data_IF_627218842667
#
_entry.id   IF_627218842667
#
_cell.length_a   1.000
_cell.length_b   1.000
_cell.length_c   1.000
_cell.angle_alpha   90.00
_cell.angle_beta   90.00
_cell.angle_gamma   90.00
#
_symmetry.space_group_name_H-M   'P 1'
#
loop_
_entity.id
_entity.type
_entity.pdbx_description
1 polymer ?
#
# COMPACT_ATOMS: atom_id res chain seq x y z
N UNK A 1 -14.26 13.22 -18.82
CA UNK A 1 -12.97 12.42 -17.53
C UNK A 1 -14.32 11.87 -16.15
N UNK A 2 -14.60 10.91 -16.33
CA UNK A 2 -15.44 10.77 -15.25
C UNK A 2 -15.13 10.83 -13.71
N UNK A 3 -13.83 10.83 -13.30
CA UNK A 3 -13.57 11.14 -12.04
C UNK A 3 -13.35 12.55 -12.00
N UNK A 4 -13.62 13.43 -12.74
CA UNK A 4 -13.73 14.94 -11.75
C UNK A 4 -15.26 14.99 -11.94
N UNK A 5 -16.01 14.47 -12.84
CA UNK A 5 -17.64 14.79 -12.95
C UNK A 5 -18.21 14.37 -11.44
N UNK A 6 -17.64 13.20 -10.73
CA UNK A 6 -18.18 12.28 -9.77
C UNK A 6 -18.07 13.12 -8.66
N UNK A 7 -18.66 13.50 -7.41
CA UNK A 7 -18.48 14.16 -6.21
C UNK A 7 -17.69 13.30 -5.61
N UNK A 8 -16.65 14.74 -4.76
CA UNK A 8 -15.52 14.05 -4.20
C UNK A 8 -15.97 14.21 -2.33
N UNK A 9 -16.76 13.67 -1.75
CA UNK A 9 -16.62 13.51 -0.88
C UNK A 9 -17.16 11.84 -0.14
N UNK A 10 -15.76 11.19 -0.34
CA UNK A 10 -15.99 10.18 0.79
C UNK A 10 -17.32 9.85 1.99
N UNK A 11 -18.41 9.26 1.49
CA UNK A 11 -18.73 8.94 3.06
C UNK A 11 -18.72 7.93 3.51
N UNK A 12 -18.88 7.81 4.89
CA UNK A 12 -18.86 6.61 5.80
C UNK A 12 -19.88 5.59 5.74
N UNK A 13 -19.76 4.44 5.73
CA UNK A 13 -20.63 3.24 5.37
C UNK A 13 -20.02 1.71 6.23
N UNK A 14 -20.74 1.31 7.16
CA UNK A 14 -20.64 0.62 7.65
C UNK A 14 -21.09 -0.53 6.72
N UNK A 15 -20.18 -1.90 6.97
CA UNK A 15 -20.23 -3.24 6.14
C UNK A 15 -21.12 -4.03 6.69
N UNK A 16 -20.97 -5.13 6.18
CA UNK A 16 -21.42 -6.71 6.24
C UNK A 16 -20.72 -6.88 7.53
N UNK A 17 -20.79 -8.11 8.20
CA UNK A 17 -20.16 -8.30 9.55
C UNK A 17 -19.17 -9.51 8.72
N UNK A 18 -18.28 -9.21 9.77
CA UNK A 18 -16.89 -10.39 9.57
C UNK A 18 -17.27 -11.20 10.00
N UNK A 19 -17.30 -12.18 8.85
CA UNK A 19 -16.72 -13.66 9.31
C UNK A 19 -15.89 -15.04 10.26
N UNK A 20 -16.15 -15.74 10.51
CA UNK A 20 -15.21 -16.63 11.38
C UNK A 20 -13.84 -15.68 11.82
N UNK A 21 -14.64 -14.83 12.85
CA UNK A 21 -13.03 -13.87 13.90
C UNK A 21 -13.04 -14.92 14.69
N UNK A 22 -11.63 -15.30 14.97
CA UNK A 22 -11.43 -16.15 16.00
C UNK A 22 -9.81 -16.06 15.77
N UNK A 23 -9.03 -16.21 17.15
CA UNK A 23 -7.78 -16.73 17.45
C UNK A 23 -7.14 -17.81 16.81
N UNK A 24 -6.02 -17.68 15.50
CA UNK A 24 -5.63 -18.26 14.50
C UNK A 24 -6.34 -18.40 13.61
N UNK A 25 -7.48 -18.22 13.04
CA UNK A 25 -8.20 -17.88 12.04
C UNK A 25 -7.82 -16.99 10.87
N UNK A 26 -8.86 -17.44 10.05
CA UNK A 26 -8.80 -16.61 8.78
C UNK A 26 -10.33 -15.66 8.71
N UNK A 27 -10.87 -14.59 9.33
CA UNK A 27 -11.81 -14.40 9.00
C UNK A 27 -12.05 -13.93 7.38
N UNK A 28 -13.19 -13.53 7.34
CA UNK A 28 -13.55 -12.95 5.68
C UNK A 28 -14.85 -12.02 5.95
N UNK A 29 -14.45 -10.82 5.25
CA UNK A 29 -15.91 -10.02 4.94
C UNK A 29 -16.14 -9.67 3.14
N UNK A 30 -16.94 -10.16 2.96
CA UNK A 30 -17.48 -9.62 1.76
C UNK A 30 -17.74 -8.22 1.26
N UNK A 31 -16.80 -7.76 0.15
CA UNK A 31 -17.43 -6.27 -0.13
C UNK A 31 -18.37 -6.34 -1.24
N UNK A 32 -19.48 -5.07 -1.04
CA UNK A 32 -20.74 -5.04 -2.12
C UNK A 32 -19.76 -4.36 -3.19
N UNK A 33 -20.02 -5.14 -4.38
CA UNK A 33 -19.81 -4.81 -5.78
C UNK A 33 -20.66 -3.34 -5.97
N UNK A 34 -19.99 -2.89 -7.07
CA UNK A 34 -20.34 -1.05 -7.33
C UNK A 34 -19.91 -0.01 -6.98
N UNK A 35 -19.71 0.45 -5.58
CA UNK A 35 -19.51 1.27 -4.83
C UNK A 35 -18.01 1.19 -5.45
N UNK A 36 -17.24 2.61 -4.78
CA UNK A 36 -15.93 2.75 -5.48
C UNK A 36 -15.34 2.86 -3.78
N UNK A 37 -14.32 2.36 -3.01
CA UNK A 37 -14.22 2.16 -1.53
C UNK A 37 -12.41 3.47 -1.98
N UNK A 38 -12.87 4.27 -0.90
CA UNK A 38 -11.98 5.28 -0.70
C UNK A 38 -10.54 4.49 0.46
N UNK A 39 -11.30 4.23 1.29
CA UNK A 39 -10.75 3.68 2.71
C UNK A 39 -11.52 2.25 2.95
N UNK A 40 -10.74 0.89 3.66
CA UNK A 40 -11.68 0.49 4.42
C UNK A 40 -10.74 0.13 5.79
N UNK A 41 -11.97 0.53 7.48
CA UNK A 41 -11.37 0.34 8.39
C UNK A 41 -11.92 -0.73 9.49
N UNK A 42 -10.84 -1.01 9.49
CA UNK A 42 -11.15 -2.41 10.45
C UNK A 42 -11.18 -2.07 11.91
N UNK A 43 -12.41 -2.09 12.71
CA UNK A 43 -12.26 -1.71 13.96
C UNK A 43 -12.69 -3.18 15.03
N UNK A 44 -11.53 -2.85 15.98
CA UNK A 44 -11.55 -4.21 16.75
C UNK A 44 -10.58 -3.70 18.20
N UNK A 45 -11.04 -4.67 19.35
CA UNK A 45 -10.30 -4.78 20.51
C UNK A 45 -8.61 -5.18 20.39
N UNK A 46 -8.10 -6.09 19.64
CA UNK A 46 -7.00 -5.72 18.99
C UNK A 46 -6.01 -4.85 19.04
N UNK A 47 -4.84 -4.64 19.99
CA UNK A 47 -4.44 -3.16 20.23
C UNK A 47 -3.13 -3.18 19.38
N UNK A 48 -2.23 -4.62 19.72
CA UNK A 48 -1.21 -5.11 19.54
C UNK A 48 -1.60 -5.37 17.80
N UNK A 49 -0.47 -4.67 17.21
CA UNK A 49 -1.03 -4.71 15.64
C UNK A 49 -0.29 -5.95 14.82
N UNK A 50 0.64 -6.62 15.92
CA UNK A 50 1.42 -7.64 15.26
C UNK A 50 0.30 -9.15 15.56
N UNK A 51 -0.70 -9.39 16.22
CA UNK A 51 -1.43 -9.59 16.49
C UNK A 51 -2.74 -10.22 15.19
N UNK A 52 -2.65 -9.32 14.57
CA UNK A 52 -3.28 -9.49 12.54
C UNK A 52 -2.18 -9.66 12.02
N UNK A 53 -1.90 -11.25 11.26
CA UNK A 53 -0.37 -11.51 11.28
C UNK A 53 -1.06 -11.07 9.18
N UNK A 54 -1.87 -10.78 8.90
CA UNK A 54 -2.08 -10.73 7.71
C UNK A 54 -3.74 -10.05 7.31
N UNK A 55 -3.73 -9.00 6.11
CA UNK A 55 -5.19 -8.45 5.57
C UNK A 55 -4.78 -8.64 3.88
N UNK A 56 -5.91 -9.13 3.75
CA UNK A 56 -5.31 -9.40 2.16
C UNK A 56 -6.73 -9.06 1.19
N UNK A 57 -6.89 -8.14 0.75
CA UNK A 57 -7.92 -7.69 -0.56
C UNK A 57 -8.12 -8.35 -1.17
N UNK A 58 -8.71 -8.92 -1.59
CA UNK A 58 -9.21 -10.10 -3.26
C UNK A 58 -9.92 -9.72 -3.93
N UNK A 59 -9.78 -9.96 -5.23
CA UNK A 59 -10.57 -10.30 -6.28
C UNK A 59 -10.63 -11.36 -7.20
N UNK A 60 -11.90 -11.91 -7.20
CA UNK A 60 -12.19 -13.42 -7.75
C UNK A 60 -11.30 -14.28 -7.37
N UNK A 61 -10.15 -14.17 -6.21
CA UNK A 61 -9.72 -14.94 -5.53
C UNK A 61 -7.94 -14.92 -5.82
N UNK A 62 -7.75 -13.71 -6.55
CA UNK A 62 -6.91 -12.75 -6.54
C UNK A 62 -6.31 -11.68 -5.66
N UNK A 63 -5.37 -12.07 -4.48
CA UNK A 63 -4.73 -10.79 -4.02
C UNK A 63 -4.43 -9.49 -4.66
N UNK A 64 -4.96 -8.51 -4.20
CA UNK A 64 -4.37 -7.37 -4.68
C UNK A 64 -3.74 -6.37 -3.58
N UNK A 65 -4.37 -6.52 -2.48
CA UNK A 65 -3.48 -6.15 -1.64
C UNK A 65 -3.08 -7.69 -0.44
N UNK A 66 -2.09 -7.09 0.25
CA UNK A 66 -1.55 -8.55 1.25
C UNK A 66 -0.55 -7.66 1.77
N UNK A 67 -0.77 -7.56 3.38
CA UNK A 67 -0.03 -7.01 4.39
C UNK A 67 0.03 -7.50 5.86
N UNK A 68 0.66 -6.96 6.79
CA UNK A 68 0.32 -7.55 8.11
C UNK A 68 -0.18 -6.33 8.60
N UNK A 69 -0.83 -6.31 9.98
CA UNK A 69 -1.12 -5.15 10.73
C UNK A 69 -0.29 -4.25 11.26
N UNK A 70 0.68 -4.70 11.61
CA UNK A 70 1.99 -3.60 11.65
C UNK A 70 2.67 -2.75 10.37
N UNK A 71 2.35 -3.34 9.22
CA UNK A 71 2.69 -2.63 8.21
C UNK A 71 1.42 -1.41 8.12
N UNK A 72 -0.23 -1.71 8.38
CA UNK A 72 -1.05 -0.92 7.79
C UNK A 72 -1.20 0.89 9.12
N UNK A 73 -0.50 -0.18 10.25
CA UNK A 73 -0.46 1.48 11.22
C UNK A 73 0.73 1.80 11.20
N UNK A 74 1.77 1.29 10.60
CA UNK A 74 3.54 2.22 10.07
C UNK A 74 3.32 2.84 8.55
N UNK A 75 2.30 2.60 7.78
CA UNK A 75 1.88 3.39 6.69
C UNK A 75 1.06 4.83 6.75
N UNK A 76 0.48 4.58 7.93
CA UNK A 76 -0.42 5.21 8.71
C UNK A 76 0.59 6.39 8.92
N UNK A 77 1.19 6.01 9.82
CA UNK A 77 2.44 6.97 10.55
C UNK A 77 3.27 8.01 9.25
N UNK A 78 3.64 7.25 8.86
CA UNK A 78 4.44 7.49 7.53
C UNK A 78 3.86 8.92 6.57
N UNK A 79 2.41 8.71 6.59
CA UNK A 79 1.63 9.83 6.02
C UNK A 79 1.01 11.30 7.29
N UNK A 80 1.70 10.25 8.26
CA UNK A 80 1.57 11.48 10.02
C UNK A 80 -0.20 11.80 9.53
N UNK A 81 -0.87 10.41 9.38
CA UNK A 81 -2.49 10.75 9.71
C UNK A 81 -2.48 10.34 11.38
N UNK A 82 -3.71 10.22 11.84
CA UNK A 82 -4.07 9.86 12.92
C UNK A 82 -4.28 8.63 12.93
N UNK A 83 -3.67 8.05 14.63
CA UNK A 83 -3.84 6.87 14.75
C UNK A 83 -4.20 6.58 15.62
N UNK A 84 -5.55 5.45 15.81
CA UNK A 84 -5.65 4.72 16.71
C UNK A 84 -5.72 3.44 17.66
N UNK A 85 -5.20 2.56 18.59
CA UNK A 85 -5.19 1.24 19.03
C UNK A 85 -6.92 0.68 18.70
N UNK A 86 -6.54 -0.60 17.82
CA UNK A 86 -7.63 -1.45 17.62
C UNK A 86 -8.42 -0.89 16.36
N UNK A 87 -7.46 0.34 15.25
CA UNK A 87 -7.97 1.13 14.59
C UNK A 87 -6.85 0.40 13.11
N UNK A 88 -7.37 -0.57 12.23
CA UNK A 88 -6.20 -0.68 11.06
C UNK A 88 -6.78 -0.16 9.69
N UNK A 89 -6.32 0.70 9.30
CA UNK A 89 -7.14 1.29 7.70
C UNK A 89 -6.39 0.85 6.62
N UNK A 90 -7.07 0.66 5.80
CA UNK A 90 -6.93 0.33 4.75
C UNK A 90 -6.87 1.48 3.90
N UNK A 91 -6.11 2.39 2.88
CA UNK A 91 -6.39 3.31 2.25
C UNK A 91 -6.07 3.06 0.92
N UNK A 92 -6.46 3.07 0.13
CA UNK A 92 -6.96 3.52 -1.47
C UNK A 92 -6.76 4.48 -2.00
N UNK A 93 -7.36 5.49 -1.60
CA UNK A 93 -7.27 6.71 -2.15
C UNK A 93 -5.83 7.37 -1.29
N UNK A 94 -5.50 8.41 -1.14
CA UNK A 94 -4.20 8.98 -1.06
C UNK A 94 -4.52 10.85 -0.79
N UNK A 95 -5.01 10.61 0.89
CA UNK A 95 -5.71 12.93 0.97
C UNK A 95 -4.43 13.40 1.14
N UNK A 96 -3.03 12.80 0.75
CA UNK A 96 -1.40 13.39 0.54
C UNK A 96 -1.42 14.45 -0.47
N UNK A 97 -1.97 13.87 -0.99
CA UNK A 97 -2.38 14.01 -2.85
C UNK A 97 -2.61 15.45 -2.67
N UNK A 98 -2.41 16.20 -3.41
CA UNK A 98 -3.18 17.91 -3.87
C UNK A 98 -3.73 18.06 -4.86
N UNK A 99 -3.91 17.09 -5.88
CA UNK A 99 -5.29 17.23 -6.76
C UNK A 99 -6.19 16.23 -6.58
N UNK A 100 -7.51 16.29 -6.93
CA UNK A 100 -8.67 15.49 -6.67
C UNK A 100 -8.56 14.02 -7.39
N UNK A 101 -7.89 14.27 -9.07
CA UNK A 101 -7.08 13.14 -9.73
C UNK A 101 -6.48 12.23 -8.79
N UNK A 102 -5.40 13.12 -8.16
CA UNK A 102 -4.37 12.52 -7.61
C UNK A 102 -4.62 11.42 -6.27
N UNK A 103 -5.85 12.08 -5.78
CA UNK A 103 -5.89 11.74 -4.08
C UNK A 103 -7.55 10.24 -4.51
N UNK A 104 -7.93 10.51 -5.50
CA UNK A 104 -9.02 9.51 -6.18
C UNK A 104 -8.20 8.00 -7.08
N UNK A 105 -7.10 8.68 -7.54
CA UNK A 105 -6.71 7.61 -8.80
C UNK A 105 -6.18 6.10 -8.68
N UNK A 106 -6.20 6.08 -7.16
CA UNK A 106 -6.16 4.79 -6.55
C UNK A 106 -7.33 4.14 -5.47
N UNK A 107 -8.40 5.08 -5.93
CA UNK A 107 -9.64 4.68 -5.00
C UNK A 107 -10.18 2.84 -5.40
N UNK A 108 -10.10 1.80 -5.11
CA UNK A 108 -10.75 0.56 -5.04
C UNK A 108 -11.97 1.01 -6.00
N UNK A 109 -11.83 0.98 -7.19
CA UNK A 109 -13.23 0.87 -8.11
C UNK A 109 -13.62 -0.76 -8.15
N UNK A 110 -14.90 -1.00 -7.80
CA UNK A 110 -15.14 -2.01 -7.68
C UNK A 110 -16.08 -2.49 -9.00
N UNK A 111 -16.65 -3.14 -9.32
CA UNK A 111 -18.04 -3.14 -10.76
C UNK A 111 -18.66 -4.61 -10.87
N UNK A 112 -19.17 -4.07 -11.39
CA UNK A 112 -20.67 -5.45 -10.99
C UNK A 112 -20.36 -6.69 -11.52
N UNK A 113 -20.67 -7.79 -11.11
CA UNK A 113 -19.82 -8.94 -10.67
C UNK A 113 -19.22 -9.44 -10.63
N UNK A 114 -18.55 -8.77 -9.98
CA UNK A 114 -16.68 -8.72 -9.40
C UNK A 114 -17.29 -9.67 -7.72
N UNK A 115 -16.45 -10.24 -7.54
CA UNK A 115 -16.22 -10.95 -6.18
C UNK A 115 -15.48 -10.25 -5.49
N UNK A 116 -15.78 -9.43 -4.52
CA UNK A 116 -14.40 -8.92 -3.60
C UNK A 116 -14.34 -9.68 -2.17
N UNK A 117 -13.32 -10.09 -1.46
CA UNK A 117 -13.09 -10.11 -0.02
C UNK A 117 -12.20 -9.43 0.26
N UNK A 118 -12.33 -8.99 1.76
CA UNK A 118 -11.49 -8.94 2.64
C UNK A 118 -10.78 -9.91 3.72
N UNK A 119 -9.94 -10.66 3.34
CA UNK A 119 -9.73 -11.68 4.74
C UNK A 119 -8.69 -11.18 5.55
N UNK A 120 -8.59 -11.56 6.60
CA UNK A 120 -7.79 -10.89 7.86
C UNK A 120 -7.61 -12.47 8.61
N UNK A 121 -5.70 -12.46 8.42
CA UNK A 121 -5.77 -13.48 9.10
C UNK A 121 -4.87 -13.24 10.92
N UNK A 122 -5.66 -14.04 12.03
CA UNK A 122 -4.90 -13.68 13.24
C UNK A 122 -4.04 -14.68 13.56
N UNK A 123 -3.28 -14.08 14.40
CA UNK A 123 -2.37 -14.72 15.19
C UNK A 123 -2.83 -15.96 16.20
N UNK A 124 -2.50 -16.99 16.39
CA UNK A 124 -2.94 -17.84 17.12
C UNK A 124 -2.74 -17.45 18.33
N UNK A 125 -3.68 -17.81 19.66
CA UNK A 125 -3.06 -17.73 20.82
C UNK A 125 -3.88 -18.60 21.81
N UNK A 126 -2.90 -18.87 22.92
CA UNK A 126 -3.16 -19.87 24.12
C UNK A 126 -5.08 -20.34 24.23
N UNK A 127 -5.05 -21.54 24.16
CA UNK A 127 -6.45 -21.73 24.52
C UNK A 127 -7.10 -21.06 25.50
N UNK A 128 -8.44 -20.88 25.45
CA UNK A 128 -9.09 -20.11 27.02
C UNK A 128 -8.95 -18.69 26.53
N UNK A 129 -8.02 -18.02 25.31
CA UNK A 129 -8.20 -16.43 25.06
C UNK A 129 -9.81 -16.46 24.69
N UNK A 130 -9.74 -15.20 25.48
CA UNK A 130 -11.26 -14.50 24.56
C UNK A 130 -11.16 -14.33 23.42
N UNK A 131 -11.80 -14.51 22.18
CA UNK A 131 -12.22 -14.03 21.23
C UNK A 131 -12.27 -12.93 20.77
N UNK A 132 -11.45 -12.39 20.05
CA UNK A 132 -11.46 -11.13 19.57
C UNK A 132 -12.90 -10.31 18.87
N UNK A 133 -12.77 -9.18 18.38
CA UNK A 133 -14.12 -8.53 17.86
C UNK A 133 -13.92 -7.47 16.85
N UNK A 134 -14.13 -8.18 15.73
CA UNK A 134 -13.84 -7.18 14.46
C UNK A 134 -15.08 -6.90 13.80
N UNK A 135 -15.38 -5.46 13.45
CA UNK A 135 -16.13 -4.87 12.80
C UNK A 135 -15.66 -4.13 11.70
N UNK A 136 -15.74 -4.06 10.58
CA UNK A 136 -15.78 -3.02 9.04
C UNK A 136 -16.60 -1.88 8.64
N UNK A 137 -15.84 -0.85 9.03
CA UNK A 137 -16.44 0.26 7.83
C UNK A 137 -16.12 0.81 6.67
N UNK A 138 -16.22 1.19 5.61
CA UNK A 138 -15.83 2.07 4.91
C UNK A 138 -16.34 3.68 4.52
N UNK A 139 -15.57 4.15 3.58
CA UNK A 139 -15.10 5.33 3.22
C UNK A 139 -15.51 5.13 1.56
N UNK A 140 -17.25 4.93 1.25
CA UNK A 140 -17.28 5.03 -0.15
C UNK A 140 -17.48 6.30 -0.83
N UNK A 141 -17.39 6.34 -2.51
CA UNK A 141 -17.59 7.38 -3.03
C UNK A 141 -18.67 6.35 -4.14
N UNK A 142 -19.77 6.69 -5.37
CA UNK A 142 -20.49 6.65 -6.23
C UNK A 142 -19.42 5.16 -6.70
N UNK A 143 -20.20 4.63 -7.50
CA UNK A 143 -20.13 3.64 -8.84
C UNK A 143 -19.00 4.54 -9.89
N UNK A 144 -18.23 4.00 -10.56
CA UNK A 144 -17.97 3.88 -11.71
C UNK A 144 -18.26 3.12 -12.56
N UNK A 145 -18.65 3.19 -14.14
CA UNK A 145 -18.39 2.47 -15.20
C UNK A 145 -17.18 1.47 -15.20
N UNK A 146 -16.25 2.51 -15.15
CA UNK A 146 -14.92 1.85 -15.83
C UNK A 146 -14.20 1.99 -15.03
N UNK A 147 -13.26 0.53 -14.36
CA UNK A 147 -11.52 0.85 -13.42
C UNK A 147 -10.48 1.49 -14.47
N UNK A 148 -9.83 2.59 -14.16
CA UNK A 148 -8.95 3.18 -14.66
C UNK A 148 -7.72 2.02 -14.39
N UNK A 149 -7.35 2.18 -12.83
CA UNK A 149 -6.15 2.10 -12.47
C UNK A 149 -6.41 0.96 -11.01
N UNK A 150 -5.80 0.22 -10.80
CA UNK A 150 -5.84 -0.98 -9.53
C UNK A 150 -4.73 -0.62 -8.41
N UNK A 151 -5.39 -0.43 -7.53
CA UNK A 151 -3.93 -0.22 -6.46
C UNK A 151 -3.76 -1.74 -6.08
N UNK A 152 -2.45 -1.56 -5.69
CA UNK A 152 -1.51 -2.60 -5.57
C UNK A 152 -0.48 -2.38 -4.04
N UNK A 153 -0.54 -3.17 -3.45
CA UNK A 153 -0.09 -3.20 -2.08
C UNK A 153 0.34 -4.72 -1.34
N UNK A 154 1.65 -5.04 -1.57
CA UNK A 154 2.40 -6.20 -1.06
C UNK A 154 3.86 -5.98 -0.41
N UNK A 155 3.97 -7.13 0.02
CA UNK A 155 5.32 -7.49 0.54
C UNK A 155 6.37 -8.45 0.10
N UNK A 156 7.30 -7.88 -0.45
CA UNK A 156 8.30 -8.87 -0.83
C UNK A 156 9.76 -9.02 -0.13
N UNK A 157 10.61 -10.10 -0.32
CA UNK A 157 11.70 -10.00 0.44
C UNK A 157 12.98 -10.07 -0.86
N UNK A 158 14.33 -9.09 0.00
CA UNK A 158 15.14 -9.35 -0.91
C UNK A 158 16.90 -10.00 -0.04
N UNK A 159 17.05 -10.67 -0.68
CA UNK A 159 19.03 -10.96 0.39
C UNK A 159 19.47 -10.75 0.06
N UNK A 160 20.54 -9.75 0.75
CA UNK A 160 21.90 -9.14 0.40
C UNK A 160 23.08 -10.22 1.77
N UNK A 161 23.55 -10.97 0.80
CA UNK A 161 24.75 -11.98 0.88
C UNK A 161 25.89 -11.12 1.42
N UNK A 162 26.31 -9.84 0.94
CA UNK A 162 26.98 -9.09 1.48
C UNK A 162 27.05 -8.08 2.02
N UNK A 163 27.95 -7.06 2.57
CA UNK A 163 27.85 -5.79 3.26
C UNK A 163 28.44 -4.63 2.09
N UNK A 164 27.90 -3.16 2.27
CA UNK A 164 28.75 -2.78 0.94
C UNK A 164 27.38 -2.26 -0.08
N UNK A 165 27.41 -2.11 -1.26
CA UNK A 165 26.69 -2.10 -2.58
C UNK A 165 25.78 -3.46 -2.94
N UNK A 166 24.59 -3.59 -2.72
CA UNK A 166 24.21 -4.46 -3.41
C UNK A 166 23.12 -4.38 -4.32
N UNK A 167 22.96 -4.97 -5.78
CA UNK A 167 21.74 -4.68 -6.39
C UNK A 167 21.19 -5.73 -6.37
N UNK A 168 19.49 -5.19 -6.21
CA UNK A 168 18.76 -5.54 -6.19
C UNK A 168 17.51 -5.64 -7.88
N UNK A 169 17.10 -6.54 -8.79
CA UNK A 169 16.52 -6.13 -9.71
C UNK A 169 15.02 -6.60 -9.75
N UNK A 170 14.08 -5.56 -10.00
CA UNK A 170 12.82 -5.36 -9.89
C UNK A 170 12.16 -6.70 -10.80
N UNK A 171 11.32 -7.49 -10.34
CA UNK A 171 11.00 -9.00 -11.07
C UNK A 171 9.95 -8.21 -11.72
N UNK A 172 8.90 -7.36 -11.36
CA UNK A 172 7.88 -7.15 -11.72
C UNK A 172 7.71 -5.74 -13.00
N UNK A 173 8.40 -5.68 -13.97
CA UNK A 173 8.56 -4.78 -15.06
C UNK A 173 7.18 -4.60 -15.40
N UNK A 174 6.66 -3.75 -15.73
CA UNK A 174 5.54 -3.37 -16.64
C UNK A 174 5.11 -1.75 -17.03
N UNK A 175 5.12 -1.45 -18.20
CA UNK A 175 4.57 -0.23 -18.39
C UNK A 175 3.56 0.39 -17.45
N UNK A 176 2.50 -0.63 -17.50
CA UNK A 176 0.95 -0.08 -16.84
C UNK A 176 1.82 -0.03 -14.92
N UNK A 177 2.43 -0.63 -14.75
CA UNK A 177 2.77 -0.80 -13.09
C UNK A 177 3.92 0.39 -12.95
N UNK A 178 2.86 1.00 -11.84
CA UNK A 178 3.87 2.38 -11.17
C UNK A 178 3.81 2.17 -9.92
N UNK A 179 5.18 2.71 -9.27
CA UNK A 179 5.70 2.50 -7.90
C UNK A 179 5.08 3.90 -7.54
N UNK A 180 4.15 3.82 -6.42
CA UNK A 180 3.96 5.64 -5.34
C UNK A 180 5.22 5.40 -4.21
N UNK A 181 5.10 4.13 -3.61
CA UNK A 181 6.64 4.25 -2.59
C UNK A 181 7.03 2.84 -2.52
N UNK A 182 7.74 3.01 -2.12
CA UNK A 182 8.74 1.37 -1.95
C UNK A 182 9.12 1.97 -0.25
N UNK A 183 9.04 0.76 0.29
CA UNK A 183 9.64 0.86 1.93
C UNK A 183 10.46 -0.60 2.32
N UNK A 184 11.57 -0.50 2.14
CA UNK A 184 12.56 -1.13 2.92
C UNK A 184 12.85 -0.98 4.25
N UNK A 185 12.50 -2.35 5.26
CA UNK A 185 12.64 -2.89 6.61
C UNK A 185 13.42 -3.12 7.16
N UNK A 186 14.70 -2.37 6.90
CA UNK A 186 16.33 -2.54 7.47
C UNK A 186 16.78 -1.36 7.58
N UNK A 187 17.33 -1.27 8.74
CA UNK A 187 17.80 0.09 9.30
C UNK A 187 19.33 -0.25 8.80
N UNK A 188 19.76 -1.32 8.29
CA UNK A 188 21.53 -1.49 7.87
C UNK A 188 21.50 -0.48 6.59
N UNK A 189 20.46 -0.13 5.96
CA UNK A 189 20.69 0.61 4.75
C UNK A 189 21.04 1.98 4.68
N UNK A 190 21.76 2.18 4.62
CA UNK A 190 22.83 3.77 3.84
C UNK A 190 22.38 4.66 3.37
N UNK A 191 22.22 4.45 2.42
CA UNK A 191 21.75 4.81 0.77
C UNK A 191 20.99 3.91 0.05
N UNK A 192 20.11 4.53 -1.20
CA UNK A 192 19.79 3.61 -2.41
C UNK A 192 20.17 4.57 -2.99
N UNK A 193 19.82 3.89 -4.22
CA UNK A 193 20.26 4.20 -5.38
C UNK A 193 19.45 3.43 -6.60
N UNK A 194 18.39 3.94 -7.49
CA UNK A 194 17.26 3.36 -8.73
C UNK A 194 17.94 3.54 -9.85
N UNK A 195 17.88 2.81 -10.31
CA UNK A 195 18.73 2.48 -11.88
C UNK A 195 17.94 1.79 -13.30
N UNK A 196 17.68 2.64 -13.92
CA UNK A 196 17.13 2.12 -15.16
C UNK A 196 17.90 2.21 -16.03
N UNK A 197 18.41 0.55 -17.25
CA UNK A 197 18.63 0.27 -18.26
C UNK A 197 20.35 0.79 -17.93
N UNK A 198 21.12 0.73 -16.47
CA UNK A 198 22.37 1.73 -16.22
C UNK A 198 22.39 3.36 -16.05
N UNK A 199 20.98 3.96 -16.09
CA UNK A 199 20.78 5.36 -16.01
C UNK A 199 20.45 5.58 -14.95
N UNK A 200 21.25 6.34 -14.05
CA UNK A 200 20.76 6.44 -12.20
C UNK A 200 19.66 7.75 -12.46
N UNK A 201 18.73 7.28 -12.00
CA UNK A 201 17.12 8.16 -11.87
C UNK A 201 17.40 8.81 -10.13
N UNK A 202 17.34 8.15 -9.67
CA UNK A 202 17.79 8.67 -7.75
C UNK A 202 18.81 7.88 -7.32
N UNK A 203 19.49 8.96 -6.73
CA UNK A 203 20.51 8.41 -5.54
C UNK A 203 20.44 9.12 -4.53
N UNK A 204 19.70 8.95 -2.92
CA UNK A 204 19.84 9.16 -1.85
C UNK A 204 20.16 8.79 -0.27
N UNK A 205 21.03 9.38 0.37
CA UNK A 205 21.42 8.73 1.45
C UNK A 205 20.02 8.41 2.34
N UNK A 206 20.04 7.58 3.81
CA UNK A 206 18.90 7.77 4.58
C UNK A 206 18.60 8.83 5.53
N UNK A 207 19.72 9.97 5.51
CA UNK A 207 19.34 11.41 6.53
C UNK A 207 19.22 12.59 5.42
N UNK A 208 19.27 12.60 4.30
CA UNK A 208 19.33 13.38 2.79
C UNK A 208 17.68 12.99 2.72
N UNK A 209 17.12 11.67 2.41
CA UNK A 209 15.98 10.89 2.14
C UNK A 209 15.13 11.83 3.49
N UNK A 210 15.32 11.25 4.72
CA UNK A 210 14.27 11.62 5.78
C UNK A 210 14.09 13.25 6.12
N UNK A 211 15.37 13.57 5.48
CA UNK A 211 15.10 15.36 5.38
C UNK A 211 13.96 15.55 4.18
N UNK A 212 14.09 15.10 3.20
CA UNK A 212 13.40 15.25 2.00
C UNK A 212 11.98 14.95 2.70
N UNK A 213 11.98 13.74 3.05
CA UNK A 213 10.15 13.29 3.59
C UNK A 213 10.02 14.27 4.54
N UNK A 214 10.32 14.96 5.42
CA UNK A 214 9.79 15.96 6.38
C UNK A 214 9.99 17.14 6.00
N UNK A 215 10.53 17.84 4.87
CA UNK A 215 10.15 18.65 3.76
C UNK A 215 8.31 18.77 3.05
N UNK A 216 8.58 17.46 3.29
CA UNK A 216 6.85 16.96 2.72
C UNK A 216 6.01 16.53 3.44
N UNK A 217 6.08 16.95 4.94
CA UNK A 217 5.52 16.50 5.86
C UNK A 217 5.05 15.06 6.05
N UNK A 218 6.11 14.26 5.62
CA UNK A 218 6.11 12.64 6.15
C UNK A 218 7.22 12.36 6.94
N UNK A 219 7.11 11.00 7.16
CA UNK A 219 7.88 10.53 8.16
C UNK A 219 8.42 9.20 7.96
N UNK A 220 9.51 9.39 7.93
CA UNK A 220 10.60 8.12 8.07
C UNK A 220 10.87 7.07 9.11
N UNK A 221 9.46 5.97 8.91
CA UNK A 221 9.88 5.38 10.51
C UNK A 221 11.13 4.59 10.94
N UNK A 222 10.93 4.58 12.18
CA UNK A 222 12.52 3.99 12.77
C UNK A 222 12.60 2.28 12.33
N UNK A 223 13.80 2.25 11.72
CA UNK A 223 13.77 1.04 11.39
C UNK A 223 13.88 1.04 9.62
N UNK A 224 13.20 1.96 8.89
CA UNK A 224 12.32 1.82 7.61
C UNK A 224 13.73 2.43 6.65
N UNK A 225 13.27 2.37 5.40
CA UNK A 225 13.98 2.98 4.55
C UNK A 225 13.18 3.36 3.57
N UNK A 226 12.56 4.23 3.74
CA UNK A 226 11.04 4.68 2.45
C UNK A 226 11.51 5.88 1.35
N UNK A 227 11.42 5.67 0.15
CA UNK A 227 11.27 6.30 -0.91
C UNK A 227 9.40 6.28 -1.05
N UNK A 228 9.22 8.03 -1.09
CA UNK A 228 8.10 8.48 -2.00
C UNK A 228 8.16 8.99 -2.81
N UNK A 229 7.60 8.65 -4.38
CA UNK A 229 8.03 9.38 -5.19
C UNK A 229 6.86 10.29 -5.62
N UNK A 230 5.86 10.23 -4.76
CA UNK A 230 4.90 10.78 -4.92
C UNK A 230 4.51 12.16 -3.89
N UNK A 231 5.53 12.66 -2.97
CA UNK A 231 6.13 13.18 -2.11
C UNK A 231 5.65 14.59 -2.02
N UNK A 232 6.01 15.15 -3.47
CA UNK A 232 5.32 16.49 -3.83
C UNK A 232 3.83 16.31 -3.93
N UNK A 233 3.09 16.10 -4.18
CA UNK A 233 1.56 15.49 -4.16
C UNK A 233 1.35 16.00 -5.45
N UNK A 234 1.85 15.45 -6.59
CA UNK A 234 1.63 15.45 -7.87
C UNK A 234 0.59 14.54 -8.23
N UNK A 235 0.87 13.16 -7.42
CA UNK A 235 0.25 11.65 -8.45
C UNK A 235 1.11 11.23 -9.13
N UNK A 236 -0.15 10.98 -10.28
CA UNK A 236 0.82 10.18 -11.62
C UNK A 236 1.99 10.35 -11.96
N UNK A 237 2.65 12.10 -11.63
CA UNK A 237 3.42 12.54 -12.59
C UNK A 237 5.18 11.94 -11.87
N UNK A 238 4.64 12.29 -10.63
CA UNK A 238 5.72 11.74 -9.56
C UNK A 238 6.39 10.12 -9.56
N UNK A 239 5.07 9.11 -10.12
CA UNK A 239 5.21 7.88 -9.27
C UNK A 239 6.41 7.64 -10.46
N UNK A 240 7.12 6.13 -9.93
CA UNK A 240 8.32 5.62 -10.29
C UNK A 240 7.49 4.15 -11.29
N UNK A 241 7.31 4.48 -13.04
CA UNK A 241 6.56 3.69 -13.92
C UNK A 241 8.07 2.20 -13.72
N UNK A 242 7.61 1.31 -14.12
CA UNK A 242 8.49 -0.15 -14.02
C UNK A 242 8.86 -0.64 -14.95
N UNK A 243 8.69 -0.17 -16.09
CA UNK A 243 8.73 -0.30 -17.40
C UNK A 243 10.66 -0.11 -17.78
N UNK A 244 11.43 -1.26 -17.94
CA UNK A 244 12.65 -0.81 -18.29
C UNK A 244 12.79 -1.68 -19.63
N UNK A 245 13.51 -1.61 -20.62
CA UNK A 245 14.65 -2.41 -21.51
C UNK A 245 14.93 -3.69 -20.90
N UNK A 246 16.11 -3.83 -19.71
CA UNK A 246 16.90 -4.90 -19.17
C UNK A 246 16.54 -5.03 -18.13
N UNK A 247 16.87 -3.92 -17.22
CA UNK A 247 16.55 -3.50 -15.71
C UNK A 247 15.94 -2.65 -14.85
N UNK A 248 15.65 -2.56 -14.08
CA UNK A 248 15.37 -1.72 -13.40
C UNK A 248 15.26 -1.88 -11.84
N UNK A 249 17.03 -1.36 -11.44
CA UNK A 249 17.59 -2.25 -10.28
C UNK A 249 17.75 -0.98 -8.81
N UNK A 250 17.61 -1.50 -7.52
CA UNK A 250 17.44 -1.10 -6.83
C UNK A 250 18.80 -0.82 -5.92
N UNK A 251 19.63 -0.48 -6.02
CA UNK A 251 21.37 -0.67 -4.80
C UNK A 251 20.99 -0.01 -3.50
N UNK A 252 20.98 -0.93 -2.93
CA UNK A 252 21.53 -0.65 -1.30
C UNK A 252 22.82 -0.79 -0.81
N UNK A 253 23.25 -0.06 -0.12
CA UNK A 253 24.18 0.27 0.53
C UNK A 253 23.78 0.19 1.72
N UNK A 254 24.99 -1.32 2.36
CA UNK A 254 23.87 -1.83 3.62
C UNK A 254 25.36 -1.66 4.66
N UNK A 255 25.11 -1.94 5.33
CA UNK A 255 26.01 -2.21 6.68
C UNK A 255 26.16 -3.44 6.95
N UNK A 256 25.17 -4.10 6.95
CA UNK A 256 24.86 -5.59 7.58
C UNK A 256 24.40 -6.18 6.06
N UNK A 257 24.64 -8.11 6.48
CA UNK A 257 24.15 -8.74 5.61
C UNK A 257 22.78 -9.54 6.09
N UNK A 258 21.82 -10.02 5.07
CA UNK A 258 20.35 -10.49 5.79
C UNK A 258 19.56 -10.25 4.75
N UNK A 259 17.86 -10.88 5.31
CA UNK A 259 16.55 -10.11 4.71
C UNK A 259 16.93 -8.60 4.56
N UNK A 260 16.10 -7.95 3.48
CA UNK A 260 15.42 -7.02 3.47
C UNK A 260 13.88 -7.33 2.67
N UNK A 261 13.14 -7.17 4.25
CA UNK A 261 11.90 -7.04 3.85
C UNK A 261 11.69 -5.93 2.96
N UNK A 262 10.69 -5.82 2.02
CA UNK A 262 10.25 -4.61 1.20
C UNK A 262 8.74 -4.65 0.94
N UNK A 263 8.30 -3.41 1.40
CA UNK A 263 7.07 -2.85 0.97
C UNK A 263 6.51 -2.42 0.00
N UNK A 264 5.65 -2.80 -1.17
CA UNK A 264 5.64 -1.66 -2.40
C UNK A 264 4.22 -1.16 -2.28
N UNK A 265 3.97 -0.48 -2.40
CA UNK A 265 2.62 1.02 -2.43
C UNK A 265 2.75 0.94 -4.26
N UNK A 266 1.92 0.35 -5.13
CA UNK A 266 1.79 0.71 -6.66
C UNK A 266 0.51 1.09 -7.48
N UNK A 267 0.31 1.37 -7.98
CA UNK A 267 -1.02 1.27 -8.65
C UNK A 267 -0.51 0.72 -10.04
N UNK A 268 -1.68 -0.36 -10.64
CA UNK A 268 -0.98 -1.06 -11.74
C UNK A 268 -2.31 -0.28 -13.05
N UNK A 269 -2.12 0.13 -14.05
CA UNK A 269 -3.20 0.76 -14.87
C UNK A 269 -3.56 -0.08 -15.84
N UNK A 270 -4.74 -0.41 -15.69
CA UNK A 270 -5.93 -1.67 -16.06
C UNK A 270 -6.51 -1.19 -17.36
N UNK A 271 -7.08 -0.19 -17.65
CA UNK A 271 -7.89 0.16 -18.74
C UNK A 271 -6.93 1.36 -19.05
N UNK A 272 -7.12 1.65 -20.84
CA UNK A 272 -6.65 2.81 -21.69
C UNK A 272 -7.03 4.12 -20.98
N UNK A 273 -6.45 4.97 -20.76
CA UNK A 273 -7.31 6.49 -20.71
C UNK A 273 -8.18 7.31 -21.03
N UNK A 274 -8.87 7.48 -21.15
CA UNK A 274 -9.89 8.61 -22.11
C UNK A 274 -8.95 9.52 -22.86
N UNK A 275 -8.69 9.56 -24.35
CA UNK A 275 -7.86 10.45 -24.73
C UNK A 275 -9.11 11.79 -24.66
N UNK A 276 -8.24 12.51 -24.23
CA UNK A 276 -8.71 13.76 -24.40
C UNK A 276 -8.89 14.60 -25.82
N UNK A 277 -9.90 15.05 -26.26
CA UNK A 277 -10.36 15.58 -27.75
C UNK A 277 -9.94 16.98 -27.40
#
# INVERSE_FOLDING_TARGET
>A
MELLQTPFAPRPKELDPVEGVGWGNRASLRLVSGPTYHSIELVTDITDPKDIERVEVSLNGSAKVSVSGETLVKLQAHRKNYAENGRYILSFGDATLRTKIGVRQTDLVTLGGEIWFVYITLKSKPAGTTPPTVRARAHVLPSQAQRYYMPRLYELSWFASSTGRTPFDFAERSPALNIKRIHFLDNSIDRIRVLRDSFEELNVTKTDNAFDLSQSKKEQNAGWFSLDFIRYGFGADGMLNTAARSQLAFELDKTEVGSVPVIIEAVEQVSALPVTA
#
